data_IF_916078585175
#
_entry.id   IF_916078585175
#
_cell.length_a   1.000
_cell.length_b   1.000
_cell.length_c   1.000
_cell.angle_alpha   90.00
_cell.angle_beta   90.00
_cell.angle_gamma   90.00
#
_symmetry.space_group_name_H-M   'P 1'
#
loop_
_entity.id
_entity.type
_entity.pdbx_description
1 polymer ?
#
# COMPACT_ATOMS: atom_id res chain seq x y z
N UNK A 1 -26.84 -8.93 43.55
CA UNK A 1 -25.64 -8.05 42.41
C UNK A 1 -24.98 -8.85 42.00
N UNK A 2 -25.29 -9.37 40.83
CA UNK A 2 -26.06 -9.34 39.12
C UNK A 2 -24.33 -9.95 38.59
N UNK A 3 -24.40 -11.22 38.54
CA UNK A 3 -23.49 -11.89 37.42
C UNK A 3 -24.12 -11.43 36.49
N UNK A 4 -24.11 -10.47 35.68
CA UNK A 4 -24.10 -10.12 33.87
C UNK A 4 -23.30 -9.53 33.18
N UNK A 5 -22.02 -9.32 33.51
CA UNK A 5 -21.14 -7.99 33.02
C UNK A 5 -20.26 -9.02 32.61
N UNK A 6 -19.81 -10.46 31.78
CA UNK A 6 -18.78 -10.65 31.19
C UNK A 6 -19.11 -11.96 30.28
N UNK A 7 -20.23 -11.12 29.45
CA UNK A 7 -20.59 -11.39 28.18
C UNK A 7 -18.76 -10.79 27.30
N UNK A 8 -17.70 -11.15 27.55
CA UNK A 8 -16.59 -11.22 26.54
C UNK A 8 -17.49 -11.42 25.10
N UNK A 9 -17.62 -10.20 24.61
CA UNK A 9 -18.17 -10.13 23.12
C UNK A 9 -17.60 -10.91 21.84
N UNK A 10 -17.98 -11.98 22.44
CA UNK A 10 -17.52 -13.47 21.61
C UNK A 10 -18.33 -13.04 19.84
N UNK A 11 -17.53 -12.00 19.54
CA UNK A 11 -17.87 -12.54 17.82
C UNK A 11 -17.28 -13.64 17.45
N UNK A 12 -18.18 -14.42 16.49
CA UNK A 12 -17.52 -15.33 15.67
C UNK A 12 -16.99 -14.99 14.36
N UNK A 13 -15.38 -14.35 14.29
CA UNK A 13 -14.90 -13.53 13.25
C UNK A 13 -14.34 -15.16 12.38
N UNK A 14 -15.41 -14.99 11.20
CA UNK A 14 -14.93 -16.38 10.41
C UNK A 14 -13.57 -16.25 10.40
N UNK A 15 -13.16 -17.21 9.88
CA UNK A 15 -11.49 -17.68 9.52
C UNK A 15 -10.72 -16.80 8.42
N UNK A 16 -11.82 -16.11 7.22
CA UNK A 16 -11.35 -16.20 5.81
C UNK A 16 -12.15 -14.63 6.18
N UNK A 17 -11.44 -13.77 6.18
CA UNK A 17 -12.60 -12.44 6.27
C UNK A 17 -13.26 -11.95 4.84
N UNK A 18 -12.15 -12.24 3.79
CA UNK A 18 -12.06 -12.34 2.42
C UNK A 18 -12.93 -13.23 1.82
N UNK A 19 -14.13 -14.45 2.31
CA UNK A 19 -14.32 -14.97 1.73
C UNK A 19 -15.55 -14.67 0.62
N UNK A 20 -15.63 -14.90 -0.27
CA UNK A 20 -16.45 -14.30 -1.29
C UNK A 20 -17.69 -14.89 -1.10
N UNK A 21 -18.92 -13.74 -1.25
CA UNK A 21 -20.48 -13.88 -0.97
C UNK A 21 -21.31 -15.20 -1.85
N UNK A 22 -21.45 -16.16 -1.32
CA UNK A 22 -22.25 -17.16 -2.40
C UNK A 22 -23.30 -17.37 -2.52
N UNK A 23 -24.14 -17.31 -3.19
CA UNK A 23 -25.63 -17.04 -3.77
C UNK A 23 -26.34 -18.22 -3.79
N UNK A 24 -25.92 -19.20 -4.79
CA UNK A 24 -26.53 -20.04 -4.87
C UNK A 24 -25.57 -21.53 -5.48
N UNK A 25 -26.15 -22.58 -4.86
CA UNK A 25 -25.47 -23.42 -5.39
C UNK A 25 -23.46 -23.76 -5.06
N UNK A 26 -23.13 -23.14 -4.07
CA UNK A 26 -21.55 -22.38 -3.94
C UNK A 26 -20.79 -21.70 -4.50
N UNK A 27 -21.72 -21.04 -5.38
CA UNK A 27 -21.09 -20.10 -6.57
C UNK A 27 -21.29 -19.07 -6.16
N UNK A 28 -20.33 -17.73 -6.27
CA UNK A 28 -20.60 -16.22 -6.55
C UNK A 28 -22.02 -15.79 -7.62
N UNK A 29 -22.05 -14.76 -7.51
CA UNK A 29 -23.16 -14.23 -8.44
C UNK A 29 -22.34 -13.81 -9.50
N UNK A 30 -20.63 -13.40 -9.38
CA UNK A 30 -19.60 -13.45 -10.53
C UNK A 30 -20.27 -14.58 -11.50
N UNK A 31 -20.04 -15.86 -10.53
CA UNK A 31 -19.68 -17.22 -11.62
C UNK A 31 -20.55 -17.52 -12.55
N UNK A 32 -22.24 -17.35 -11.24
CA UNK A 32 -23.38 -17.29 -11.86
C UNK A 32 -23.18 -16.28 -13.18
N UNK A 33 -22.77 -15.21 -13.24
CA UNK A 33 -22.97 -13.85 -14.49
C UNK A 33 -22.39 -14.63 -15.72
N UNK A 34 -21.23 -15.66 -15.37
CA UNK A 34 -20.51 -16.06 -16.60
C UNK A 34 -20.84 -16.85 -17.35
N UNK A 35 -21.33 -17.93 -16.24
CA UNK A 35 -22.21 -19.55 -16.74
C UNK A 35 -23.26 -18.54 -17.37
N UNK A 36 -23.81 -17.82 -17.12
CA UNK A 36 -25.35 -17.57 -17.83
C UNK A 36 -25.08 -16.56 -19.17
N UNK A 37 -24.33 -15.96 -19.23
CA UNK A 37 -23.39 -15.03 -20.64
C UNK A 37 -22.86 -16.47 -21.39
N UNK A 38 -22.07 -17.02 -20.62
CA UNK A 38 -21.81 -18.21 -21.82
C UNK A 38 -23.09 -19.21 -22.73
N UNK A 39 -23.50 -19.75 -21.39
CA UNK A 39 -24.84 -20.14 -21.68
C UNK A 39 -25.91 -19.61 -23.17
N UNK A 40 -25.98 -17.88 -22.95
CA UNK A 40 -26.56 -17.57 -23.76
C UNK A 40 -25.83 -17.26 -25.19
N UNK A 41 -24.82 -16.98 -24.85
CA UNK A 41 -23.80 -17.07 -26.57
C UNK A 41 -23.68 -18.33 -26.84
N UNK A 42 -23.57 -19.26 -26.30
CA UNK A 42 -23.46 -21.21 -26.86
C UNK A 42 -24.80 -21.27 -27.24
N UNK A 43 -26.13 -20.87 -26.95
CA UNK A 43 -27.26 -20.81 -27.23
C UNK A 43 -27.24 -20.37 -28.69
N UNK A 44 -26.88 -19.23 -29.10
CA UNK A 44 -27.11 -18.35 -30.06
C UNK A 44 -26.27 -18.93 -31.08
N UNK A 45 -25.13 -19.25 -30.85
CA UNK A 45 -24.53 -20.01 -31.87
C UNK A 45 -24.65 -21.30 -32.20
N UNK A 46 -25.51 -21.68 -31.42
CA UNK A 46 -26.25 -23.41 -32.00
C UNK A 46 -26.87 -22.91 -33.14
N UNK A 47 -28.33 -22.18 -32.92
CA UNK A 47 -29.28 -21.72 -33.36
C UNK A 47 -28.97 -21.13 -34.48
N UNK A 48 -27.57 -20.69 -34.66
CA UNK A 48 -26.82 -20.19 -36.18
C UNK A 48 -26.21 -20.98 -36.67
N UNK A 49 -25.71 -22.30 -36.31
CA UNK A 49 -24.12 -22.87 -37.13
C UNK A 49 -25.19 -24.19 -37.31
N UNK A 50 -25.97 -24.37 -36.53
CA UNK A 50 -26.79 -25.80 -36.72
C UNK A 50 -27.27 -26.28 -37.82
N UNK A 51 -27.54 -25.44 -38.08
CA UNK A 51 -27.91 -25.94 -40.22
C UNK A 51 -27.13 -25.85 -41.00
N UNK A 52 -25.66 -25.10 -40.65
CA UNK A 52 -25.16 -25.27 -41.73
C UNK A 52 -23.23 -26.11 -41.17
N UNK A 53 -23.34 -26.39 -40.26
CA UNK A 53 -22.04 -27.53 -40.07
C UNK A 53 -22.58 -28.89 -39.45
N UNK A 54 -21.93 -29.70 -39.64
CA UNK A 54 -22.18 -30.76 -39.06
C UNK A 54 -22.16 -31.17 -37.63
N UNK A 55 -23.21 -31.15 -36.89
CA UNK A 55 -24.02 -31.57 -35.61
C UNK A 55 -22.51 -32.10 -35.01
N UNK A 56 -21.74 -33.37 -35.23
CA UNK A 56 -20.55 -33.99 -34.38
C UNK A 56 -19.49 -32.64 -34.40
N UNK A 57 -19.18 -31.85 -34.65
CA UNK A 57 -18.40 -30.78 -35.14
C UNK A 57 -18.87 -29.30 -34.03
N UNK A 58 -20.28 -29.16 -33.74
CA UNK A 58 -20.28 -28.53 -32.86
C UNK A 58 -20.40 -28.94 -31.44
N UNK A 59 -21.18 -30.34 -31.16
CA UNK A 59 -20.96 -30.89 -30.02
C UNK A 59 -19.65 -31.17 -29.71
N UNK A 60 -18.77 -30.83 -30.42
CA UNK A 60 -16.89 -31.22 -30.05
C UNK A 60 -16.54 -29.52 -29.51
N UNK A 61 -17.09 -28.78 -30.36
CA UNK A 61 -16.53 -27.42 -29.92
C UNK A 61 -17.46 -26.81 -28.53
N UNK A 62 -18.57 -27.31 -28.52
CA UNK A 62 -18.94 -26.88 -27.08
C UNK A 62 -18.60 -27.69 -26.16
N UNK A 63 -17.93 -28.59 -26.15
CA UNK A 63 -17.46 -29.35 -25.40
C UNK A 63 -15.99 -29.04 -25.02
N UNK A 64 -15.71 -28.19 -25.89
CA UNK A 64 -14.09 -27.72 -25.48
C UNK A 64 -14.31 -26.46 -25.07
N UNK A 65 -15.04 -25.30 -25.48
CA UNK A 65 -15.52 -24.28 -25.12
C UNK A 65 -16.20 -24.33 -23.64
N UNK A 66 -17.01 -24.91 -23.29
CA UNK A 66 -17.84 -25.08 -21.71
C UNK A 66 -16.78 -25.84 -20.82
N UNK A 67 -16.01 -26.61 -21.24
CA UNK A 67 -14.12 -26.63 -20.55
C UNK A 67 -13.68 -26.27 -20.09
N UNK A 68 -13.39 -24.97 -21.17
CA UNK A 68 -12.37 -23.74 -20.79
C UNK A 68 -13.37 -22.73 -20.51
N UNK A 69 -14.81 -22.50 -20.46
CA UNK A 69 -15.91 -21.44 -19.41
C UNK A 69 -15.86 -22.12 -17.91
N UNK A 70 -15.29 -23.49 -17.75
CA UNK A 70 -15.86 -24.06 -16.32
C UNK A 70 -14.18 -23.78 -15.90
N UNK A 71 -13.19 -24.22 -16.65
CA UNK A 71 -12.22 -23.73 -15.89
C UNK A 71 -11.75 -22.63 -15.66
N UNK A 72 -12.18 -21.58 -16.27
CA UNK A 72 -12.33 -19.95 -15.82
C UNK A 72 -13.15 -19.72 -14.66
N UNK A 73 -14.08 -20.20 -14.57
CA UNK A 73 -15.35 -19.58 -13.44
C UNK A 73 -14.68 -20.74 -12.11
N UNK A 74 -14.04 -21.68 -12.32
CA UNK A 74 -13.68 -22.82 -10.86
C UNK A 74 -12.61 -21.96 -10.94
N UNK A 75 -11.88 -22.39 -11.74
CA UNK A 75 -9.93 -21.90 -11.55
C UNK A 75 -9.41 -20.62 -10.78
N UNK A 76 -8.44 -21.27 -10.18
CA UNK A 76 -7.90 -20.35 -8.85
C UNK A 76 -5.96 -20.02 -9.03
N UNK A 77 -5.64 -19.06 -9.11
CA UNK A 77 -4.17 -19.08 -9.24
C UNK A 77 -3.73 -17.98 -8.45
N UNK A 78 -3.07 -18.24 -7.46
CA UNK A 78 -2.32 -17.25 -6.53
C UNK A 78 -2.75 -16.57 -5.74
N UNK A 79 -4.40 -17.38 -5.43
CA UNK A 79 -5.56 -16.73 -4.74
C UNK A 79 -6.72 -15.69 -5.61
N UNK A 80 -6.35 -15.29 -6.95
CA UNK A 80 -7.14 -15.04 -7.72
C UNK A 80 -8.20 -15.65 -8.46
N UNK A 81 -9.22 -15.29 -8.64
CA UNK A 81 -9.91 -16.37 -9.73
C UNK A 81 -9.89 -15.87 -10.92
N UNK A 82 -9.39 -17.42 -11.98
CA UNK A 82 -8.90 -16.79 -12.71
C UNK A 82 -9.56 -16.11 -13.86
N UNK A 83 -10.57 -15.61 -13.94
CA UNK A 83 -11.32 -14.32 -14.85
C UNK A 83 -10.23 -13.38 -15.00
N UNK A 84 -10.24 -12.50 -13.44
CA UNK A 84 -9.60 -11.51 -12.51
C UNK A 84 -7.85 -11.47 -13.01
N UNK A 85 -7.58 -12.95 -12.78
CA UNK A 85 -6.14 -13.29 -13.27
C UNK A 85 -5.47 -12.67 -14.95
N UNK A 86 -6.49 -13.38 -15.60
CA UNK A 86 -6.38 -13.39 -17.22
C UNK A 86 -6.88 -11.89 -17.41
N UNK A 87 -7.75 -11.26 -16.96
CA UNK A 87 -8.18 -9.92 -16.68
C UNK A 87 -6.52 -8.72 -16.85
N UNK A 88 -6.00 -9.13 -15.56
CA UNK A 88 -4.89 -8.37 -14.96
C UNK A 88 -4.09 -8.86 -16.08
N UNK A 89 -3.48 -10.02 -16.42
CA UNK A 89 -2.66 -10.26 -17.15
C UNK A 89 -2.74 -9.68 -19.05
N UNK A 90 -3.64 -9.47 -18.94
CA UNK A 90 -4.13 -8.84 -20.41
C UNK A 90 -4.07 -7.47 -20.54
N UNK A 91 -4.18 -6.61 -19.42
CA UNK A 91 -4.11 -5.53 -18.76
C UNK A 91 -3.10 -5.09 -18.81
N UNK A 92 -2.12 -5.77 -17.95
CA UNK A 92 -0.80 -5.50 -17.61
C UNK A 92 0.36 -5.94 -19.57
N UNK A 93 -0.02 -6.85 -20.33
CA UNK A 93 0.29 -6.93 -21.48
C UNK A 93 -0.32 -5.81 -22.22
N UNK A 94 -1.19 -5.05 -22.25
CA UNK A 94 -1.57 -3.71 -23.05
C UNK A 94 -0.84 -2.63 -22.39
N UNK A 95 -0.29 -2.59 -20.97
CA UNK A 95 0.26 -1.00 -20.37
C UNK A 95 1.87 -1.08 -21.02
N UNK A 96 1.66 0.20 -21.07
CA UNK A 96 2.88 0.59 -21.48
C UNK A 96 4.12 0.36 -20.47
N UNK A 97 4.88 -0.35 -21.18
CA UNK A 97 6.54 -0.64 -20.19
C UNK A 97 7.52 -0.03 -19.99
N UNK A 98 7.21 1.23 -20.78
CA UNK A 98 8.21 2.01 -20.10
C UNK A 98 7.73 3.91 -20.25
N UNK A 99 7.93 4.09 -18.89
CA UNK A 99 6.99 5.41 -18.58
C UNK A 99 8.17 6.62 -18.42
N UNK A 100 8.08 7.72 -18.63
CA UNK A 100 8.62 8.98 -18.62
C UNK A 100 8.03 10.06 -17.55
N UNK A 101 9.01 10.65 -17.05
CA UNK A 101 8.54 11.38 -15.90
C UNK A 101 8.30 13.30 -16.63
N UNK A 102 8.79 13.08 -17.90
CA UNK A 102 8.66 14.21 -19.11
C UNK A 102 7.19 13.71 -20.07
N UNK A 103 7.13 14.91 -20.68
CA UNK A 103 5.79 14.99 -21.59
C UNK A 103 6.88 14.83 -23.00
N UNK A 104 6.22 13.30 -23.34
CA UNK A 104 6.69 12.31 -24.41
C UNK A 104 5.92 12.44 -25.05
N UNK A 105 4.47 13.38 -25.16
CA UNK A 105 3.65 14.40 -26.18
C UNK A 105 3.49 15.23 -26.99
N UNK A 106 4.67 16.31 -26.32
CA UNK A 106 5.11 17.20 -26.69
C UNK A 106 5.67 17.50 -28.40
N UNK A 107 5.39 18.27 -29.28
CA UNK A 107 5.53 18.27 -30.41
C UNK A 107 7.25 18.50 -30.49
N UNK A 108 7.97 17.84 -31.35
CA UNK A 108 9.71 17.69 -31.24
C UNK A 108 9.89 18.69 -31.98
N UNK A 109 10.68 20.22 -31.67
CA UNK A 109 10.85 20.99 -33.03
C UNK A 109 10.84 21.35 -34.01
N UNK A 110 10.70 21.36 -35.13
CA UNK A 110 11.16 21.25 -36.75
C UNK A 110 12.70 21.12 -36.90
N UNK A 111 13.57 21.65 -36.28
CA UNK A 111 14.97 21.47 -36.22
C UNK A 111 15.20 20.06 -36.12
N UNK A 112 15.05 19.16 -35.20
CA UNK A 112 15.02 17.94 -35.03
C UNK A 112 14.75 16.90 -35.85
N UNK A 113 15.68 15.91 -36.23
CA UNK A 113 15.39 15.25 -37.30
C UNK A 113 14.98 13.99 -36.50
N UNK A 114 13.66 13.01 -36.79
CA UNK A 114 13.14 11.99 -36.07
C UNK A 114 14.44 11.19 -36.75
N UNK A 115 14.14 9.89 -35.91
CA UNK A 115 15.35 8.58 -36.44
C UNK A 115 14.40 8.18 -37.42
N UNK A 116 15.50 7.62 -38.52
CA UNK A 116 14.81 6.37 -39.70
C UNK A 116 13.85 5.52 -38.81
N UNK A 117 14.13 4.75 -38.04
CA UNK A 117 13.84 3.80 -37.18
C UNK A 117 12.36 3.95 -36.05
N UNK A 118 12.02 3.14 -36.58
CA UNK A 118 10.29 3.15 -35.45
C UNK A 118 10.67 2.74 -34.22
N UNK A 119 11.44 4.08 -33.54
CA UNK A 119 11.37 4.35 -31.85
C UNK A 119 10.36 4.03 -31.09
N UNK A 120 9.47 3.32 -29.99
CA UNK A 120 9.10 3.63 -29.14
C UNK A 120 9.04 4.37 -28.23
N UNK A 121 8.42 5.42 -28.20
CA UNK A 121 8.42 6.19 -27.06
C UNK A 121 7.78 5.91 -26.07
N UNK A 122 8.38 6.34 -25.06
CA UNK A 122 8.02 6.01 -23.34
C UNK A 122 7.00 6.88 -23.35
N UNK A 123 5.48 6.23 -22.81
CA UNK A 123 3.95 6.64 -22.34
C UNK A 123 4.29 7.42 -21.34
N UNK A 124 3.74 9.25 -20.73
CA UNK A 124 3.74 9.66 -19.96
C UNK A 124 3.22 9.09 -18.46
N UNK A 125 4.31 9.46 -17.70
CA UNK A 125 4.07 8.52 -16.30
C UNK A 125 2.29 9.14 -15.37
N UNK A 126 1.91 8.80 -14.96
CA UNK A 126 1.03 8.97 -14.52
C UNK A 126 1.03 8.73 -12.78
N UNK A 127 1.46 9.61 -11.94
CA UNK A 127 1.63 9.30 -10.83
C UNK A 127 0.44 9.29 -9.61
N UNK A 128 0.16 8.25 -9.10
CA UNK A 128 -1.24 8.34 -8.44
C UNK A 128 -1.18 9.68 -7.39
N UNK A 129 -0.05 10.70 -7.02
CA UNK A 129 -0.16 11.65 -6.29
C UNK A 129 0.07 12.62 -7.25
N UNK A 130 -0.65 13.89 -7.27
CA UNK A 130 0.22 15.07 -8.01
C UNK A 130 0.74 15.69 -6.96
N UNK A 131 0.68 15.80 -5.36
CA UNK A 131 1.41 16.50 -4.93
C UNK A 131 1.02 16.41 -3.40
N UNK A 132 2.27 16.58 -2.64
CA UNK A 132 2.43 16.40 -1.58
C UNK A 132 2.80 18.17 -0.76
N UNK A 133 1.15 18.56 0.10
CA UNK A 133 1.11 19.73 0.69
C UNK A 133 2.40 19.66 2.37
N UNK A 134 3.16 20.56 2.78
CA UNK A 134 3.76 20.58 3.92
C UNK A 134 3.09 19.78 4.84
N UNK A 135 1.66 20.72 5.26
CA UNK A 135 0.68 19.52 6.42
C UNK A 135 0.71 18.97 6.07
N UNK A 136 1.00 17.45 5.25
CA UNK A 136 1.12 16.34 4.45
C UNK A 136 -0.15 15.62 3.99
N UNK A 137 -1.08 16.95 3.31
CA UNK A 137 -2.02 16.65 2.40
C UNK A 137 -1.43 16.05 0.87
N UNK A 138 -2.20 15.06 0.90
CA UNK A 138 -1.31 14.25 -0.67
C UNK A 138 -2.59 14.92 -1.42
N UNK A 139 -2.56 15.32 -2.98
CA UNK A 139 -3.49 15.54 -3.83
C UNK A 139 -3.69 14.40 -4.56
N UNK A 140 -4.60 13.69 -4.85
CA UNK A 140 -4.78 12.43 -5.49
C UNK A 140 -5.64 12.52 -6.73
N UNK A 141 -5.15 13.76 -7.52
CA UNK A 141 -6.28 14.16 -8.53
C UNK A 141 -7.47 14.81 -8.03
N UNK A 142 -8.94 14.25 -8.43
CA UNK A 142 -10.08 14.45 -7.60
C UNK A 142 -10.28 14.44 -6.01
N UNK A 143 -9.21 13.58 -5.41
CA UNK A 143 -9.51 13.42 -4.01
C UNK A 143 -8.36 14.01 -3.62
N UNK A 144 -8.79 14.19 -2.15
CA UNK A 144 -7.30 14.33 -1.03
C UNK A 144 -7.16 13.34 0.17
N UNK A 145 -5.55 13.05 0.01
CA UNK A 145 -5.60 11.91 1.55
C UNK A 145 -4.68 12.85 2.62
N UNK A 146 -4.49 12.35 3.70
CA UNK A 146 -3.51 12.42 4.62
C UNK A 146 -3.38 10.99 5.75
N UNK A 147 -2.22 10.97 6.16
CA UNK A 147 -1.71 9.83 6.59
C UNK A 147 -1.32 9.70 8.17
N UNK A 148 -1.64 8.65 8.78
CA UNK A 148 -1.67 8.75 10.90
C UNK A 148 -0.71 7.33 10.67
N UNK A 149 0.06 7.93 11.39
CA UNK A 149 1.48 6.80 11.61
C UNK A 149 1.06 6.07 13.18
N UNK A 150 0.41 5.28 13.53
CA UNK A 150 0.12 4.63 14.68
C UNK A 150 1.37 3.31 15.18
N UNK A 151 1.83 3.27 16.47
CA UNK A 151 2.47 1.86 16.79
C UNK A 151 1.39 0.83 17.23
N UNK A 152 1.84 -0.01 17.46
CA UNK A 152 0.81 -1.59 17.78
C UNK A 152 0.87 -1.68 19.33
N UNK A 153 -0.11 -1.79 19.86
CA UNK A 153 -0.49 -2.54 21.01
C UNK A 153 -0.68 -4.73 20.98
N UNK A 154 0.10 -4.79 22.19
CA UNK A 154 0.03 -6.50 22.26
C UNK A 154 -1.46 -6.37 22.87
N UNK A 155 -2.34 -6.52 22.73
CA UNK A 155 -4.04 -7.21 23.37
C UNK A 155 -3.72 -8.15 24.11
N UNK A 156 -2.91 -9.23 24.16
CA UNK A 156 -2.61 -10.13 24.78
C UNK A 156 -2.52 -10.35 25.90
N UNK A 157 -1.40 -8.79 26.35
CA UNK A 157 -0.99 -8.96 27.47
C UNK A 157 -1.51 -8.08 28.56
N UNK A 158 -2.97 -7.78 27.74
CA UNK A 158 -3.70 -6.74 28.51
C UNK A 158 -5.43 -7.76 29.58
N UNK A 159 -5.57 -6.91 30.62
CA UNK A 159 -6.39 -7.66 31.32
C UNK A 159 -7.73 -7.45 30.28
N UNK A 160 -8.96 -8.56 30.79
CA UNK A 160 -10.30 -8.64 30.05
C UNK A 160 -11.05 -7.15 29.69
N UNK A 161 -10.62 -6.44 30.67
CA UNK A 161 -11.56 -5.10 31.31
C UNK A 161 -10.92 -3.76 30.45
N UNK A 162 -9.56 -3.52 30.14
CA UNK A 162 -8.73 -3.43 29.34
C UNK A 162 -8.57 -3.92 27.57
N UNK A 163 -8.96 -4.90 27.20
CA UNK A 163 -9.33 -5.63 26.21
C UNK A 163 -10.37 -4.91 25.65
N UNK A 164 -11.94 -4.75 26.17
CA UNK A 164 -12.58 -4.76 26.21
C UNK A 164 -12.99 -2.93 26.00
N UNK A 165 -12.54 -2.20 26.95
CA UNK A 165 -11.88 -0.94 26.95
C UNK A 165 -11.39 -0.21 25.53
N UNK A 166 -10.34 -1.48 24.80
CA UNK A 166 -9.83 -1.16 23.81
C UNK A 166 -10.35 -1.17 22.42
N UNK A 167 -11.76 -2.52 22.56
CA UNK A 167 -12.11 -3.20 21.55
C UNK A 167 -13.49 -1.87 21.16
N UNK A 168 -13.98 -1.53 22.34
CA UNK A 168 -14.80 -0.42 22.64
C UNK A 168 -14.67 0.86 22.02
N UNK A 169 -13.59 1.32 22.15
CA UNK A 169 -12.87 2.79 21.84
C UNK A 169 -12.46 2.23 20.15
N UNK A 170 -12.02 1.47 19.49
CA UNK A 170 -11.98 1.50 18.27
C UNK A 170 -13.03 0.87 17.14
N UNK A 171 -14.27 0.16 17.87
CA UNK A 171 -15.35 0.17 17.50
C UNK A 171 -15.94 1.60 17.37
N UNK A 172 -16.00 2.43 18.20
CA UNK A 172 -16.40 4.12 18.72
C UNK A 172 -15.32 4.99 17.27
N UNK A 173 -14.03 4.34 17.25
CA UNK A 173 -13.36 5.03 15.82
C UNK A 173 -13.93 4.38 14.53
N UNK A 174 -14.29 3.57 14.44
CA UNK A 174 -14.94 2.84 13.17
C UNK A 174 -16.16 3.43 12.71
N UNK A 175 -17.23 3.65 14.16
CA UNK A 175 -18.44 4.23 13.52
C UNK A 175 -18.25 5.62 13.44
N UNK A 176 -17.09 6.00 13.72
CA UNK A 176 -16.93 7.52 13.04
C UNK A 176 -16.59 7.89 11.82
N UNK A 177 -16.45 6.90 10.96
CA UNK A 177 -15.79 6.91 9.80
C UNK A 177 -16.72 7.37 8.91
N UNK A 178 -16.76 8.82 8.03
CA UNK A 178 -17.75 8.96 6.69
C UNK A 178 -17.10 8.70 5.63
N UNK A 179 -16.05 8.51 5.65
CA UNK A 179 -15.00 8.07 4.24
C UNK A 179 -14.49 6.74 3.93
N UNK A 180 -13.84 6.05 3.25
CA UNK A 180 -13.23 4.88 3.00
C UNK A 180 -11.68 5.35 3.39
N UNK A 181 -11.79 4.63 4.49
CA UNK A 181 -10.24 4.96 5.63
C UNK A 181 -9.42 3.17 4.92
N UNK A 182 -8.37 3.65 4.97
CA UNK A 182 -7.63 2.36 5.03
C UNK A 182 -6.50 2.23 6.06
N UNK A 183 -6.15 1.08 6.61
CA UNK A 183 -5.39 0.69 7.48
C UNK A 183 -4.28 0.03 6.86
N UNK A 184 -3.26 0.22 6.42
CA UNK A 184 -2.14 -0.11 5.59
C UNK A 184 -1.14 -0.45 6.91
N UNK A 185 -0.42 -1.83 7.16
CA UNK A 185 0.15 -2.76 7.66
C UNK A 185 1.39 -3.12 7.14
N UNK A 186 2.35 -2.94 7.39
CA UNK A 186 3.75 -3.29 6.34
C UNK A 186 4.82 -3.86 7.42
N UNK A 187 5.43 -5.37 7.28
CA UNK A 187 6.61 -5.09 7.49
C UNK A 187 7.69 -4.61 6.62
N UNK A 188 8.75 -3.74 7.66
CA UNK A 188 9.86 -2.80 6.77
C UNK A 188 10.97 -3.54 7.49
N UNK A 189 11.90 -3.88 6.74
CA UNK A 189 13.45 -3.90 7.43
C UNK A 189 13.72 -3.15 7.89
N UNK A 190 14.30 -3.58 9.33
CA UNK A 190 15.17 -1.89 10.32
C UNK A 190 16.38 -2.03 9.59
N UNK A 191 16.85 -0.68 9.40
CA UNK A 191 18.08 -0.34 9.35
C UNK A 191 18.87 -0.12 10.32
N UNK A 192 19.65 -1.31 10.77
CA UNK A 192 20.68 -1.45 11.84
C UNK A 192 22.11 -0.89 11.34
N UNK A 193 22.21 -0.70 10.26
CA UNK A 193 23.60 -0.85 9.56
C UNK A 193 23.80 1.19 9.77
N UNK A 194 22.50 1.59 9.71
CA UNK A 194 23.06 3.51 9.66
C UNK A 194 23.24 3.46 11.30
N UNK A 195 22.20 2.86 11.96
CA UNK A 195 22.18 3.28 13.64
C UNK A 195 23.38 2.51 14.20
N UNK A 196 24.18 1.64 13.61
CA UNK A 196 25.57 1.40 14.01
C UNK A 196 26.40 2.06 13.53
N UNK A 197 26.77 2.81 12.52
CA UNK A 197 27.45 3.70 11.86
C UNK A 197 27.55 5.31 12.62
N UNK A 198 26.01 5.67 13.06
CA UNK A 198 25.61 6.88 13.89
C UNK A 198 26.00 6.66 15.29
N UNK A 199 26.00 5.25 15.71
CA UNK A 199 26.53 5.30 17.24
C UNK A 199 27.75 5.23 17.46
N UNK A 200 28.73 4.43 16.34
CA UNK A 200 30.03 4.39 16.04
C UNK A 200 30.51 5.98 15.57
N UNK A 201 30.21 7.07 15.31
CA UNK A 201 30.65 8.47 14.74
C UNK A 201 30.46 8.97 16.04
N UNK A 202 29.74 8.36 16.98
CA UNK A 202 28.96 9.47 18.27
C UNK A 202 30.00 8.94 19.01
N UNK A 203 30.45 8.03 19.44
CA UNK A 203 31.53 7.43 20.37
C UNK A 203 32.90 7.78 20.29
N UNK A 204 33.35 8.60 18.89
CA UNK A 204 34.65 9.65 18.75
C UNK A 204 34.35 10.66 19.69
N UNK A 205 33.41 11.43 19.88
CA UNK A 205 33.13 12.36 20.83
C UNK A 205 32.65 12.54 22.09
N UNK A 206 32.55 11.27 22.41
CA UNK A 206 31.79 10.77 23.80
C UNK A 206 32.79 11.43 24.87
N UNK A 207 32.72 11.67 25.52
CA UNK A 207 33.18 12.63 26.91
C UNK A 207 34.15 11.39 28.11
N UNK A 208 33.50 10.41 28.05
CA UNK A 208 34.34 9.09 29.21
C UNK A 208 34.54 8.31 28.12
N UNK A 209 35.82 7.28 28.34
CA UNK A 209 36.04 6.72 28.06
C UNK A 209 35.05 4.93 28.12
N UNK A 210 34.31 4.62 29.00
CA UNK A 210 33.95 3.37 29.26
C UNK A 210 32.47 3.85 28.50
N UNK A 211 31.74 4.86 28.86
CA UNK A 211 30.90 5.00 27.39
C UNK A 211 31.32 5.04 25.58
N UNK A 212 32.23 5.33 25.31
CA UNK A 212 32.81 5.32 23.87
C UNK A 212 32.82 3.74 24.09
N UNK A 213 33.65 2.77 24.73
CA UNK A 213 33.59 0.89 24.50
C UNK A 213 32.45 1.07 24.52
N UNK A 214 31.41 1.12 25.63
CA UNK A 214 29.88 0.94 25.42
C UNK A 214 29.25 1.03 24.38
N UNK A 215 29.32 2.13 23.64
CA UNK A 215 29.20 2.53 22.33
C UNK A 215 29.49 1.90 21.32
N UNK A 216 30.38 1.74 21.23
CA UNK A 216 31.48 0.76 19.97
C UNK A 216 30.81 -0.76 20.11
N UNK A 217 31.09 -1.02 21.52
CA UNK A 217 30.49 -2.85 21.43
C UNK A 217 28.73 -3.06 21.24
N UNK A 218 28.18 -1.87 21.45
CA UNK A 218 26.83 -1.35 21.00
C UNK A 218 26.64 -1.72 19.22
N UNK A 219 27.27 -1.04 18.60
CA UNK A 219 27.06 -0.53 17.34
C UNK A 219 28.14 -2.18 16.45
N UNK A 220 28.50 -2.62 17.30
CA UNK A 220 29.13 -3.99 17.06
C UNK A 220 27.64 -4.92 16.37
N UNK A 221 27.11 -4.74 18.21
CA UNK A 221 25.79 -6.10 18.08
C UNK A 221 25.25 -5.36 17.13
N UNK A 222 24.83 -4.02 17.01
CA UNK A 222 23.72 -4.11 16.00
C UNK A 222 24.23 -4.21 14.73
N UNK A 223 25.14 -4.15 13.94
CA UNK A 223 25.76 -4.57 12.26
C UNK A 223 25.55 -6.30 13.10
N UNK A 224 26.15 -6.75 13.97
CA UNK A 224 26.03 -8.43 14.28
C UNK A 224 24.29 -9.12 14.00
N UNK A 225 23.68 -8.18 14.45
CA UNK A 225 22.17 -8.37 14.54
C UNK A 225 21.71 -7.75 12.76
N UNK A 226 22.08 -7.13 12.26
CA UNK A 226 21.69 -6.80 10.97
C UNK A 226 22.14 -7.95 9.98
N UNK A 227 23.18 -8.38 9.88
CA UNK A 227 23.83 -9.56 9.41
C UNK A 227 23.54 -10.69 9.14
N UNK A 228 22.77 -11.15 10.70
CA UNK A 228 22.24 -12.68 10.88
C UNK A 228 20.52 -12.60 11.26
N UNK A 229 19.77 -11.99 11.35
CA UNK A 229 18.38 -11.87 11.67
C UNK A 229 17.17 -10.71 10.98
N UNK A 230 17.68 -10.11 10.02
CA UNK A 230 16.93 -9.57 9.19
C UNK A 230 15.80 -8.58 10.10
N UNK A 231 16.48 -8.03 10.75
CA UNK A 231 15.12 -7.25 11.53
C UNK A 231 13.83 -6.93 10.75
N UNK A 232 12.71 -7.25 10.85
CA UNK A 232 11.80 -6.13 10.72
C UNK A 232 10.86 -5.17 11.63
N UNK A 233 11.06 -4.52 11.16
CA UNK A 233 9.80 -3.47 12.02
C UNK A 233 8.31 -3.59 11.63
N UNK A 234 6.99 -3.60 12.07
CA UNK A 234 5.94 -3.06 11.81
C UNK A 234 5.89 -1.54 11.58
N UNK A 235 5.34 -1.53 10.25
CA UNK A 235 4.76 0.03 10.01
C UNK A 235 3.02 0.16 10.14
N UNK A 236 2.80 1.09 10.73
CA UNK A 236 1.07 1.02 10.40
C UNK A 236 0.72 2.29 9.98
N UNK A 237 -0.16 2.57 9.16
CA UNK A 237 -0.01 3.86 8.93
C UNK A 237 -1.80 3.84 8.53
N UNK A 238 -2.49 4.76 8.76
CA UNK A 238 -3.89 4.87 8.81
C UNK A 238 -3.95 5.98 7.56
N UNK A 239 -4.53 5.82 6.36
CA UNK A 239 -4.84 6.83 5.25
C UNK A 239 -6.09 6.97 5.18
N UNK A 240 -6.63 8.40 5.34
CA UNK A 240 -7.58 9.07 5.44
C UNK A 240 -8.24 9.48 4.20
N UNK A 241 -9.13 9.74 3.79
CA UNK A 241 -9.30 10.28 1.99
C UNK A 241 -10.80 11.08 2.16
N UNK A 242 -10.44 12.10 1.30
CA UNK A 242 -12.17 12.88 1.24
C UNK A 242 -12.58 11.98 0.27
N UNK A 243 -14.31 11.85 0.57
CA UNK A 243 -14.97 11.92 -0.97
C UNK A 243 -14.68 13.15 -1.89
N UNK A 244 -15.06 12.28 -3.40
CA UNK A 244 -14.99 12.92 -4.68
C UNK A 244 -15.83 13.87 -4.82
N UNK A 245 -14.79 15.18 -4.68
CA UNK A 245 -16.28 16.58 -5.21
C UNK A 245 -15.82 17.23 -3.43
N UNK A 246 -15.35 16.90 -2.28
CA UNK A 246 -15.44 17.70 -1.35
C UNK A 246 -14.36 18.45 -1.47
N UNK A 247 -14.73 20.20 -1.64
CA UNK A 247 -14.28 20.68 -1.64
C UNK A 247 -13.40 21.91 -0.44
N UNK A 248 -13.64 20.90 0.46
CA UNK A 248 -12.87 21.67 1.65
C UNK A 248 -11.33 21.31 2.11
N UNK A 249 -10.93 22.79 1.97
CA UNK A 249 -9.23 22.93 1.85
C UNK A 249 -8.74 21.89 3.44
N UNK A 250 -7.64 21.19 3.73
CA UNK A 250 -7.57 20.52 4.76
C UNK A 250 -8.41 19.53 5.00
N UNK A 251 -9.36 18.91 3.97
CA UNK A 251 -10.14 17.92 4.88
C UNK A 251 -9.52 16.99 5.13
N UNK A 252 -8.90 16.56 4.53
CA UNK A 252 -8.23 15.12 4.26
C UNK A 252 -7.30 14.94 5.82
N UNK A 253 -6.68 15.99 6.48
CA UNK A 253 -5.83 16.46 7.14
C UNK A 253 -6.67 16.57 8.53
N UNK A 254 -7.54 17.43 8.53
CA UNK A 254 -8.57 17.13 9.82
C UNK A 254 -8.92 16.17 10.13
N UNK A 255 -9.57 15.08 9.03
CA UNK A 255 -9.82 14.07 9.38
C UNK A 255 -8.73 12.90 10.33
N UNK A 256 -7.73 13.02 9.59
CA UNK A 256 -6.43 12.70 10.02
C UNK A 256 -6.32 12.97 11.49
N UNK A 257 -6.27 14.06 12.07
CA UNK A 257 -6.26 14.70 13.56
C UNK A 257 -7.32 13.92 13.94
N UNK A 258 -8.90 13.56 13.55
CA UNK A 258 -9.51 13.06 14.14
C UNK A 258 -9.59 11.89 14.78
N UNK A 259 -8.97 11.49 13.56
CA UNK A 259 -8.81 9.71 14.07
C UNK A 259 -7.31 9.64 15.10
N UNK A 260 -6.40 10.83 15.50
CA UNK A 260 -5.33 10.72 16.09
C UNK A 260 -5.97 11.21 17.28
N UNK A 261 -6.99 11.48 17.57
CA UNK A 261 -7.59 11.75 18.98
C UNK A 261 -8.54 10.59 19.44
N UNK A 262 -8.99 10.23 18.66
CA UNK A 262 -9.91 9.10 18.52
C UNK A 262 -8.99 7.85 19.30
N UNK A 263 -8.18 7.70 18.12
CA UNK A 263 -6.68 6.60 18.89
C UNK A 263 -6.26 6.95 19.89
N UNK A 264 -5.79 7.99 20.18
CA UNK A 264 -4.57 8.35 21.19
C UNK A 264 -4.81 7.81 22.84
N UNK A 265 -6.37 7.34 22.86
CA UNK A 265 -7.23 6.82 24.03
C UNK A 265 -6.84 5.05 24.44
N UNK A 266 -6.03 4.80 22.97
CA UNK A 266 -5.65 2.92 23.42
C UNK A 266 -4.84 2.50 23.58
N UNK A 267 -3.69 3.36 23.83
CA UNK A 267 -2.45 3.42 24.46
C UNK A 267 -1.44 3.24 23.41
N UNK A 268 -1.87 3.28 21.87
CA UNK A 268 -1.23 3.48 21.24
C UNK A 268 -0.69 4.93 20.81
N UNK A 269 0.82 5.15 20.31
CA UNK A 269 1.23 6.71 19.63
C UNK A 269 0.54 6.19 18.53
N UNK A 270 0.01 7.89 18.26
CA UNK A 270 -0.18 7.89 17.43
C UNK A 270 -0.25 9.03 16.53
N UNK A 271 0.53 9.86 15.39
CA UNK A 271 0.78 11.67 14.98
C UNK A 271 -0.01 11.26 13.29
N UNK A 272 -0.39 12.43 12.97
CA UNK A 272 -0.42 12.21 11.26
C UNK A 272 0.57 13.25 10.81
N UNK A 273 0.96 12.08 9.91
CA UNK A 273 2.66 12.93 8.94
C UNK A 273 2.30 14.29 8.40
N UNK A 274 3.42 15.17 8.64
CA UNK A 274 3.69 16.20 7.33
C UNK A 274 4.15 15.89 6.02
N UNK A 275 4.54 16.55 5.89
CA UNK A 275 4.83 16.45 4.29
C UNK A 275 6.06 15.90 3.58
N UNK A 276 7.32 16.00 5.04
CA UNK A 276 8.24 15.16 5.16
C UNK A 276 7.96 13.80 5.46
N UNK A 277 7.37 13.78 6.49
CA UNK A 277 7.12 11.76 7.04
C UNK A 277 6.15 11.48 6.04
N UNK A 278 5.31 12.02 5.16
CA UNK A 278 4.33 11.57 4.36
C UNK A 278 5.40 11.17 3.19
N UNK A 279 6.17 11.89 2.75
CA UNK A 279 7.09 11.99 1.75
C UNK A 279 7.56 10.07 2.43
N UNK A 280 8.55 10.56 2.98
CA UNK A 280 9.71 9.35 3.50
C UNK A 280 8.35 7.99 3.46
N UNK A 281 6.81 8.53 4.35
CA UNK A 281 6.45 6.89 4.37
C UNK A 281 5.86 6.41 2.93
N UNK A 282 5.71 7.14 1.97
CA UNK A 282 5.75 6.79 0.63
C UNK A 282 6.72 6.30 -0.44
N UNK A 283 7.73 6.73 0.08
CA UNK A 283 8.75 6.47 -0.53
C UNK A 283 9.60 5.43 -0.18
N UNK A 284 9.03 4.76 1.66
CA UNK A 284 10.00 3.74 1.97
C UNK A 284 8.18 2.04 1.79
N UNK A 285 7.11 2.70 0.88
CA UNK A 285 6.16 1.67 0.61
C UNK A 285 6.65 1.83 -1.05
N UNK A 286 7.36 2.52 -1.72
CA UNK A 286 7.90 2.35 -3.17
C UNK A 286 9.22 1.51 -2.91
N UNK A 287 10.42 1.54 -1.85
CA UNK A 287 11.24 1.02 -2.34
C UNK A 287 11.55 0.69 -0.78
N UNK A 288 11.29 -0.38 -0.13
CA UNK A 288 11.38 -0.83 1.22
C UNK A 288 12.42 -0.77 1.57
N UNK A 289 13.67 -1.25 0.91
CA UNK A 289 15.23 -1.39 0.77
C UNK A 289 16.43 -0.15 0.86
N UNK A 290 15.14 0.30 0.47
CA UNK A 290 15.93 1.90 0.67
C UNK A 290 16.57 2.29 1.83
N UNK A 291 18.13 2.74 1.99
CA UNK A 291 18.43 3.21 3.08
C UNK A 291 18.16 4.46 4.15
N UNK A 292 17.72 4.57 5.08
CA UNK A 292 17.18 5.83 5.32
C UNK A 292 18.15 6.79 5.52
N UNK A 293 18.12 8.23 5.40
CA UNK A 293 19.17 8.99 4.86
C UNK A 293 18.59 9.72 6.64
N UNK A 294 19.86 10.48 6.94
CA UNK A 294 20.18 11.37 8.07
C UNK A 294 19.44 12.48 7.46
N UNK A 295 18.64 13.07 8.13
CA UNK A 295 17.91 14.54 8.15
C UNK A 295 16.85 14.63 7.39
N UNK A 296 16.39 13.12 6.73
CA UNK A 296 15.02 12.68 6.25
C UNK A 296 15.09 12.96 4.69
N UNK A 297 14.01 12.78 4.08
CA UNK A 297 13.54 12.94 2.76
C UNK A 297 12.89 14.25 2.38
N UNK A 298 13.80 14.95 1.88
CA UNK A 298 13.00 16.80 1.18
C UNK A 298 11.55 16.20 0.49
N UNK A 299 10.79 17.28 1.05
CA UNK A 299 9.62 17.01 0.10
C UNK A 299 9.93 17.20 -1.31
N UNK A 300 8.75 17.10 -2.46
CA UNK A 300 8.84 17.19 -3.95
C UNK A 300 8.78 18.62 -3.79
N UNK A 301 9.72 19.26 -4.42
CA UNK A 301 9.63 20.76 -4.89
C UNK A 301 10.94 21.41 -3.62
N UNK A 302 10.74 21.14 -2.50
CA UNK A 302 11.85 21.20 -1.65
C UNK A 302 12.98 21.87 -1.94
N UNK A 303 13.53 23.16 -2.00
CA UNK A 303 15.06 23.86 -2.28
C UNK A 303 15.93 23.07 -1.01
N UNK A 304 16.85 21.95 -1.68
CA UNK A 304 18.08 21.70 -0.64
C UNK A 304 19.33 22.14 -0.70
N UNK A 305 19.65 22.80 -0.04
CA UNK A 305 20.78 23.52 -0.03
C UNK A 305 22.33 22.61 0.80
N UNK A 306 23.34 22.31 0.06
CA UNK A 306 24.49 22.05 0.17
C UNK A 306 24.89 22.81 1.58
N UNK A 307 26.04 22.00 2.28
CA UNK A 307 27.02 22.40 2.92
C UNK A 307 27.51 23.51 2.62
N UNK A 308 28.03 24.57 3.43
CA UNK A 308 28.66 25.84 2.57
C UNK A 308 30.14 25.41 2.63
N UNK A 309 30.87 25.34 1.63
CA UNK A 309 32.53 25.01 1.38
C UNK A 309 33.18 25.40 2.50
N UNK A 310 33.74 24.25 3.43
CA UNK A 310 34.49 24.81 4.14
C UNK A 310 35.71 25.63 3.91
N UNK A 311 35.82 26.84 4.47
CA UNK A 311 36.98 27.30 4.19
C UNK A 311 38.26 27.66 4.49
N UNK A 312 39.46 27.07 4.33
CA UNK A 312 40.38 26.90 4.12
C UNK A 312 41.00 27.58 4.97
N UNK A 313 41.47 26.50 6.37
CA UNK A 313 42.23 27.00 7.29
C UNK A 313 43.68 27.57 7.22
N UNK A 314 43.82 28.60 6.95
CA UNK A 314 45.08 29.44 7.16
C UNK A 314 46.11 28.79 7.87
N UNK A 315 46.90 28.04 7.82
CA UNK A 315 47.97 27.55 8.11
C UNK A 315 49.27 28.70 9.16
N UNK A 316 48.77 29.27 10.34
CA UNK A 316 49.70 29.97 10.96
C UNK A 316 51.44 28.98 11.18
#
# INVERSE_FOLDING_TARGET
MSERDTELVRARMPADVDAPDKVAYGLTFRQLAILAVAAVCGYGAWNALHEHVAIPVLVGAAVVLGGLVFGLVVGCRDGLPLDVWLLAAFRHSRTPRALSTTDTTAKVPDWVQPPASKVVLPAPLKLPADAISDDGEITLGGTRAAMVAATSVNLALRTADEQASLVDTFGRWLNSLSTATQIVVSAQPVDLHSHARTLAAAADSMPHPALTDAAADHAKFLDDLAARRDPLRRQVLIVTRTSAGERGEHAARRRADGTVRALSGLGVTTRALDGHAATAALAAAADPYRPPRPGGLAAPDTVITGPEPATPRRRS
#
